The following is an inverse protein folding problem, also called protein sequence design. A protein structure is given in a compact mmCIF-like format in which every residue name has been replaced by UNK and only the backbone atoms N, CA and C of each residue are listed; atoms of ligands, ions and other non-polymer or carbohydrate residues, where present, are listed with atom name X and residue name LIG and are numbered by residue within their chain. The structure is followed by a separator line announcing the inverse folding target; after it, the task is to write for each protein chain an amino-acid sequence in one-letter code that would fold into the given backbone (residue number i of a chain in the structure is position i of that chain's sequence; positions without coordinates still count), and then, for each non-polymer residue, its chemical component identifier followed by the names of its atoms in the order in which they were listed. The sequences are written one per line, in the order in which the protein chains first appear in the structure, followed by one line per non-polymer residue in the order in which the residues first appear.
data_IF_366067176335
#
_entry.id   IF_366067176335
#
_cell.length_a   1.000
_cell.length_b   1.000
_cell.length_c   1.000
_cell.angle_alpha   90.00
_cell.angle_beta   90.00
_cell.angle_gamma   90.00
#
_symmetry.space_group_name_H-M   'P 1'
#
loop_
_entity.id
_entity.type
_entity.pdbx_description
1 polymer ?
#
# COMPACT_ATOMS: atom_id res chain seq x y z
N UNK A 1 13.18 -28.65 3.77
CA UNK A 1 13.16 -27.77 4.19
C UNK A 1 13.13 -26.35 3.18
N UNK A 2 11.96 -25.30 3.06
CA UNK A 2 12.24 -24.45 1.71
C UNK A 2 13.38 -23.02 2.80
N UNK A 3 14.31 -22.27 1.97
CA UNK A 3 14.88 -21.42 2.51
C UNK A 3 14.47 -20.24 2.57
N UNK A 4 13.81 -19.50 3.62
CA UNK A 4 13.54 -18.05 3.58
C UNK A 4 14.39 -16.88 2.52
N UNK A 5 13.52 -16.94 1.04
CA UNK A 5 13.88 -15.65 0.22
C UNK A 5 14.33 -13.89 1.04
N UNK A 6 14.96 -13.60 0.93
CA UNK A 6 15.44 -12.29 1.24
C UNK A 6 14.85 -11.43 0.79
N UNK A 7 14.21 -9.89 0.86
CA UNK A 7 13.93 -8.72 0.51
C UNK A 7 14.21 -7.88 1.11
N UNK A 8 14.26 -6.70 0.25
CA UNK A 8 14.02 -5.12 0.44
C UNK A 8 12.82 -4.40 0.58
N UNK A 9 12.54 -4.04 1.13
CA UNK A 9 11.68 -2.49 1.67
C UNK A 9 12.26 -0.87 1.48
N UNK A 10 11.91 -0.36 0.60
CA UNK A 10 11.58 1.12 0.84
C UNK A 10 10.28 2.06 0.86
N UNK A 11 10.70 2.94 2.21
CA UNK A 11 8.95 3.54 2.63
C UNK A 11 9.70 5.01 2.59
N UNK A 12 9.06 5.67 1.80
CA UNK A 12 8.58 7.62 1.37
C UNK A 12 7.57 7.88 2.40
N UNK A 13 7.86 8.67 2.68
CA UNK A 13 7.08 9.41 3.95
C UNK A 13 6.95 10.71 3.19
N UNK A 14 5.88 11.38 3.33
CA UNK A 14 5.63 12.77 3.06
C UNK A 14 5.92 13.55 4.37
N UNK A 15 5.51 14.83 4.79
CA UNK A 15 6.31 15.86 5.77
C UNK A 15 5.59 15.73 6.92
N UNK A 16 4.39 15.45 6.97
CA UNK A 16 3.63 14.65 7.76
C UNK A 16 3.76 13.79 8.58
N UNK A 17 4.61 13.09 8.03
CA UNK A 17 5.00 11.52 8.25
C UNK A 17 4.04 10.59 7.93
N UNK A 18 3.11 10.68 6.81
CA UNK A 18 2.04 9.63 6.32
C UNK A 18 3.09 8.88 5.22
N UNK A 19 2.66 7.67 5.36
CA UNK A 19 3.30 6.86 4.38
C UNK A 19 3.17 6.87 2.91
N UNK A 20 3.60 7.13 2.36
CA UNK A 20 3.28 7.89 0.92
C UNK A 20 3.09 6.71 -0.58
N UNK A 21 4.82 5.89 -0.25
CA UNK A 21 5.28 4.90 -1.03
C UNK A 21 5.94 4.18 -0.28
N UNK A 22 5.17 2.58 -0.62
CA UNK A 22 5.97 1.07 -0.36
C UNK A 22 6.59 0.62 -1.62
N UNK A 23 7.77 0.20 -1.84
CA UNK A 23 8.22 -1.14 -2.76
C UNK A 23 8.85 -1.62 -1.60
N UNK A 24 8.72 -2.95 -2.61
CA UNK A 24 9.21 -4.22 -2.13
C UNK A 24 9.56 -4.84 -3.30
N UNK A 25 11.34 -5.91 -2.75
CA UNK A 25 12.08 -6.42 -4.09
C UNK A 25 12.28 -7.49 -3.91
N UNK A 26 11.99 -8.52 -4.08
CA UNK A 26 12.55 -9.94 -3.88
C UNK A 26 12.88 -10.42 -5.36
N UNK A 27 13.78 -11.43 -5.17
CA UNK A 27 13.80 -11.93 -6.52
C UNK A 27 12.72 -12.93 -7.29
N UNK A 28 12.14 -13.47 -6.52
CA UNK A 28 10.67 -13.47 -7.10
C UNK A 28 9.34 -13.01 -6.92
N UNK A 29 9.55 -11.56 -6.87
CA UNK A 29 8.17 -10.47 -6.98
C UNK A 29 8.68 -9.34 -6.33
N UNK A 30 8.16 -8.27 -7.46
CA UNK A 30 8.68 -7.13 -7.14
C UNK A 30 7.14 -6.14 -7.02
N UNK A 31 6.94 -5.12 -6.42
CA UNK A 31 5.67 -5.02 -6.17
C UNK A 31 5.53 -3.46 -5.61
N UNK A 32 4.84 -2.10 -6.15
CA UNK A 32 5.07 -1.17 -5.73
C UNK A 32 3.48 -0.24 -5.09
N UNK A 33 3.09 0.15 -3.55
CA UNK A 33 2.23 0.46 -3.12
C UNK A 33 2.23 1.81 -3.16
N UNK A 34 1.30 2.53 -3.94
CA UNK A 34 0.77 4.32 -3.86
C UNK A 34 0.14 4.75 -2.75
N UNK A 35 0.02 5.54 -1.62
CA UNK A 35 -0.91 5.83 -0.53
C UNK A 35 -1.38 7.08 -1.33
N UNK A 36 -2.78 7.89 -1.84
CA UNK A 36 -2.84 8.73 -2.23
C UNK A 36 -3.39 9.51 -0.28
N UNK A 37 -2.59 10.47 0.01
CA UNK A 37 -2.89 11.44 1.22
C UNK A 37 -4.02 12.44 0.64
N UNK A 38 -4.84 12.83 1.76
CA UNK A 38 -5.57 14.21 1.33
C UNK A 38 -4.48 15.36 2.27
N UNK A 39 -4.42 16.36 0.91
CA UNK A 39 -3.66 17.82 1.57
C UNK A 39 -3.98 18.18 2.87
N UNK A 40 -5.06 18.05 3.63
CA UNK A 40 -5.61 18.51 4.55
C UNK A 40 -5.49 17.71 6.03
N UNK A 41 -5.45 16.37 5.67
CA UNK A 41 -5.82 15.75 6.97
C UNK A 41 -4.60 14.33 6.19
N UNK A 42 -4.10 13.66 7.46
CA UNK A 42 -3.99 12.32 7.77
C UNK A 42 -4.61 11.15 6.94
N UNK A 43 -5.37 11.08 6.36
CA UNK A 43 -6.62 10.28 5.59
C UNK A 43 -5.77 9.80 4.54
N UNK A 44 -5.51 8.80 3.88
CA UNK A 44 -5.31 8.29 2.83
C UNK A 44 -5.96 7.03 2.55
N UNK A 45 -5.89 6.86 1.16
CA UNK A 45 -6.65 5.29 0.34
C UNK A 45 -5.37 5.14 -0.51
N UNK A 46 -5.38 3.80 -1.34
CA UNK A 46 -4.72 3.64 -2.14
C UNK A 46 -5.03 4.20 -3.40
N UNK A 47 -6.67 4.36 -3.79
CA UNK A 47 -7.03 5.22 -4.46
C UNK A 47 -7.01 6.58 -4.56
N UNK A 48 -7.42 7.77 -5.33
CA UNK A 48 -7.58 9.12 -4.40
C UNK A 48 -8.75 9.28 -4.29
N UNK A 49 -8.19 9.57 -2.42
CA UNK A 49 -9.23 10.19 -1.71
C UNK A 49 -10.98 10.42 -2.33
N UNK A 50 -12.15 10.22 -1.72
CA UNK A 50 -12.59 10.98 -2.04
C UNK A 50 -13.58 11.29 -0.80
N UNK A 51 -14.32 12.04 -0.64
CA UNK A 51 -15.05 13.12 0.79
C UNK A 51 -15.87 11.89 1.04
N UNK A 52 -16.31 11.30 0.33
CA UNK A 52 -17.06 9.93 0.99
C UNK A 52 -16.64 8.81 1.78
N UNK A 53 -15.36 8.78 1.43
CA UNK A 53 -14.50 7.82 1.95
C UNK A 53 -14.44 6.79 3.58
N UNK A 54 -14.74 8.38 4.07
CA UNK A 54 -14.51 8.26 5.49
C UNK A 54 -15.65 8.77 6.51
N UNK A 55 -15.85 8.56 7.21
CA UNK A 55 -17.12 8.65 8.18
C UNK A 55 -16.91 10.24 9.33
N UNK A 56 -18.11 10.78 9.83
CA UNK A 56 -17.51 12.24 10.29
C UNK A 56 -16.51 11.97 11.66
N UNK A 57 -16.34 10.74 12.08
CA UNK A 57 -15.01 10.52 13.14
C UNK A 57 -13.85 9.98 12.75
N UNK A 58 -13.81 9.83 11.49
CA UNK A 58 -12.55 9.13 10.61
C UNK A 58 -12.35 7.83 10.67
N UNK A 59 -13.32 7.04 10.56
CA UNK A 59 -13.28 5.57 9.99
C UNK A 59 -13.50 5.70 8.97
N UNK A 60 -12.76 4.65 7.83
CA UNK A 60 -12.97 4.24 6.97
C UNK A 60 -13.83 3.61 6.52
N UNK A 61 -15.16 3.73 5.68
CA UNK A 61 -16.23 3.23 5.40
C UNK A 61 -16.15 2.05 4.32
N UNK A 62 -15.23 2.16 3.24
CA UNK A 62 -15.45 0.75 3.03
C UNK A 62 -13.83 0.51 2.48
N UNK A 63 -13.33 -0.92 2.86
CA UNK A 63 -11.73 -1.25 3.01
C UNK A 63 -11.92 -1.66 0.88
N UNK A 64 -11.47 -0.84 0.14
CA UNK A 64 -11.15 -1.14 -1.04
C UNK A 64 -9.88 -1.69 -1.19
N UNK A 65 -9.43 -2.30 -1.28
CA UNK A 65 -7.57 -3.09 -1.23
C UNK A 65 -7.63 -3.23 -2.50
N UNK A 66 -8.16 -2.91 -3.50
CA UNK A 66 -7.91 -2.94 -5.09
C UNK A 66 -5.78 -3.24 -5.64
N UNK A 67 -4.91 -2.51 -4.46
CA UNK A 67 -3.90 -2.60 -4.98
C UNK A 67 -3.00 -3.83 -4.72
N UNK A 68 -3.51 -5.17 -3.80
CA UNK A 68 -2.63 -6.12 -3.57
C UNK A 68 -2.90 -6.93 -4.54
N UNK A 69 -3.31 -6.51 -6.11
CA UNK A 69 -3.00 -7.82 -7.25
C UNK A 69 -1.63 -8.83 -6.98
N UNK A 70 -1.62 -10.00 -6.41
CA UNK A 70 -0.90 -10.67 -6.30
C UNK A 70 -1.30 -11.34 -7.84
N UNK A 71 -0.96 -10.68 -8.67
CA UNK A 71 -0.90 -11.03 -10.20
C UNK A 71 0.73 -12.09 -10.51
N UNK A 72 1.09 -12.96 -11.24
CA UNK A 72 1.93 -13.53 -11.27
C UNK A 72 2.91 -13.87 -10.11
N UNK A 73 2.43 -14.50 -8.98
CA UNK A 73 3.23 -15.62 -8.35
C UNK A 73 2.69 -17.00 -9.54
N UNK A 74 3.03 -17.57 -10.45
CA UNK A 74 3.43 -18.84 -10.28
C UNK A 74 4.04 -19.55 -9.29
N UNK A 75 3.16 -20.10 -8.31
CA UNK A 75 4.15 -21.03 -7.23
C UNK A 75 4.25 -22.02 -8.23
N UNK A 76 5.54 -22.03 -8.66
CA UNK A 76 6.45 -23.35 -9.07
C UNK A 76 6.45 -23.96 -7.83
N UNK A 77 5.99 -24.90 -7.52
CA UNK A 77 5.98 -26.23 -6.54
C UNK A 77 7.09 -27.20 -7.70
#
# INVERSE_FOLDING_TARGET
MISPEPYQQTYTYDIGNNLIHLSHQAKSNTWQQTISIHPNNNRGTETQQSASDFDANGNLLNLNCNGLTILDTKIAL
#
